data_IF_899849946868
#
_entry.id   IF_899849946868
#
_cell.length_a   1.000
_cell.length_b   1.000
_cell.length_c   1.000
_cell.angle_alpha   90.00
_cell.angle_beta   90.00
_cell.angle_gamma   90.00
#
_symmetry.space_group_name_H-M   'P 1'
#
loop_
_entity.id
_entity.type
_entity.pdbx_description
1 polymer ?
#
# COMPACT_ATOMS: atom_id res chain seq x y z
N UNK A 1 -26.77 -26.93 -52.36
CA UNK A 1 -25.49 -27.63 -52.66
C UNK A 1 -25.74 -27.93 -54.77
N UNK A 2 -24.95 -26.91 -54.95
CA UNK A 2 -23.89 -27.16 -56.58
C UNK A 2 -23.51 -25.93 -56.71
N UNK A 3 -22.42 -25.68 -57.40
CA UNK A 3 -21.75 -24.83 -57.58
C UNK A 3 -21.82 -24.70 -59.08
N UNK A 4 -21.35 -23.31 -59.39
CA UNK A 4 -21.42 -22.86 -61.01
C UNK A 4 -19.78 -21.99 -61.39
N UNK A 5 -19.32 -22.42 -62.45
CA UNK A 5 -17.94 -22.05 -62.47
C UNK A 5 -17.91 -21.00 -63.78
N UNK A 6 -16.50 -19.74 -64.01
CA UNK A 6 -16.63 -19.12 -64.90
C UNK A 6 -16.40 -19.44 -66.33
N UNK A 7 -16.69 -17.98 -66.82
CA UNK A 7 -16.07 -17.78 -68.48
C UNK A 7 -16.59 -16.33 -68.72
N UNK A 8 -15.96 -15.45 -69.05
CA UNK A 8 -14.48 -15.48 -70.10
C UNK A 8 -14.31 -13.85 -70.47
N UNK A 9 -13.17 -13.19 -70.98
CA UNK A 9 -12.75 -12.17 -70.82
C UNK A 9 -13.12 -11.82 -72.47
N UNK A 10 -12.56 -10.87 -73.46
CA UNK A 10 -11.99 -9.73 -72.84
C UNK A 10 -11.23 -8.61 -73.76
N UNK A 11 -10.51 -7.55 -73.96
CA UNK A 11 -10.03 -6.73 -74.86
C UNK A 11 -10.03 -4.90 -74.49
N UNK A 12 -8.87 -4.60 -74.47
CA UNK A 12 -7.16 -4.00 -74.84
C UNK A 12 -7.63 -2.64 -75.44
N UNK A 13 -6.88 -1.59 -75.66
CA UNK A 13 -5.28 -1.08 -75.74
C UNK A 13 -4.94 -0.07 -75.64
N UNK A 14 -3.92 0.07 -74.92
CA UNK A 14 -2.78 0.83 -76.14
C UNK A 14 -2.40 2.85 -75.79
N UNK A 15 -1.27 2.87 -75.80
CA UNK A 15 0.18 2.50 -75.96
C UNK A 15 0.43 4.17 -75.21
N UNK A 16 2.14 3.92 -74.91
CA UNK A 16 2.92 5.17 -74.13
C UNK A 16 4.12 5.72 -75.42
N UNK A 17 5.17 6.20 -74.96
CA UNK A 17 5.96 6.78 -74.40
C UNK A 17 6.64 8.18 -75.05
N UNK A 18 7.19 9.03 -73.96
CA UNK A 18 8.44 10.15 -74.31
C UNK A 18 9.10 10.79 -73.22
N UNK A 19 10.73 10.06 -72.70
CA UNK A 19 12.01 10.47 -72.13
C UNK A 19 12.27 11.93 -71.41
N UNK A 20 13.18 11.56 -70.16
CA UNK A 20 14.48 11.99 -70.05
C UNK A 20 14.27 13.41 -70.20
N UNK A 21 15.18 14.47 -69.22
CA UNK A 21 16.26 14.36 -68.05
C UNK A 21 16.45 15.73 -67.23
N UNK A 22 17.79 16.08 -66.86
CA UNK A 22 17.01 16.52 -65.41
C UNK A 22 17.44 18.45 -64.97
N UNK A 23 17.14 18.70 -63.59
CA UNK A 23 18.43 19.71 -63.06
C UNK A 23 17.94 19.42 -61.36
N UNK A 24 19.34 19.25 -60.64
CA UNK A 24 19.68 20.15 -59.21
C UNK A 24 18.84 20.62 -57.94
N UNK A 25 19.17 20.15 -56.96
CA UNK A 25 19.20 20.73 -55.97
C UNK A 25 18.56 21.36 -55.91
N UNK A 26 17.91 22.45 -54.28
CA UNK A 26 18.02 23.33 -53.06
C UNK A 26 17.25 23.05 -51.93
N UNK A 27 17.97 23.61 -50.73
CA UNK A 27 17.82 23.31 -49.70
C UNK A 27 16.35 23.55 -48.98
N UNK A 28 16.42 23.13 -47.34
CA UNK A 28 15.83 23.43 -46.28
C UNK A 28 14.11 24.38 -46.36
N UNK A 29 13.35 23.46 -45.94
CA UNK A 29 11.71 23.89 -45.26
C UNK A 29 11.91 22.78 -44.02
N UNK A 30 12.93 22.61 -42.73
CA UNK A 30 12.64 23.00 -41.93
C UNK A 30 11.39 23.43 -40.73
N UNK A 31 10.16 23.13 -41.03
CA UNK A 31 9.23 24.24 -40.83
C UNK A 31 9.33 24.41 -39.12
N UNK A 32 9.56 25.45 -38.81
CA UNK A 32 9.69 25.86 -37.43
C UNK A 32 8.66 25.74 -36.96
N UNK A 33 8.21 25.18 -35.36
CA UNK A 33 7.03 24.78 -35.36
C UNK A 33 6.23 26.02 -35.23
N UNK A 34 5.13 26.29 -35.18
CA UNK A 34 4.19 27.69 -34.90
C UNK A 34 4.60 27.80 -33.92
N UNK A 35 4.79 29.44 -33.42
CA UNK A 35 4.72 29.62 -31.80
C UNK A 35 4.11 29.66 -30.94
N UNK A 36 2.46 29.07 -31.45
CA UNK A 36 1.35 28.67 -30.87
C UNK A 36 2.11 26.79 -30.11
N UNK A 37 2.13 26.47 -31.59
CA UNK A 37 2.82 24.70 -30.80
C UNK A 37 3.58 24.67 -29.42
N UNK A 38 4.94 25.13 -29.88
CA UNK A 38 5.80 26.03 -29.22
C UNK A 38 5.47 25.85 -27.80
N UNK A 39 4.39 27.23 -27.84
CA UNK A 39 3.68 27.70 -26.56
C UNK A 39 2.91 26.56 -25.65
N UNK A 40 2.30 25.84 -26.54
CA UNK A 40 1.21 24.65 -25.78
C UNK A 40 2.49 23.69 -25.69
N UNK A 41 3.27 23.10 -26.27
CA UNK A 41 4.10 21.80 -25.87
C UNK A 41 4.89 22.78 -24.35
N UNK A 42 5.71 24.32 -24.27
CA UNK A 42 5.99 24.43 -23.53
C UNK A 42 4.63 24.84 -22.10
N UNK A 43 3.13 25.55 -22.28
CA UNK A 43 2.40 25.32 -21.22
C UNK A 43 2.22 24.05 -20.72
N UNK A 44 2.08 22.67 -21.48
CA UNK A 44 2.02 21.27 -20.98
C UNK A 44 3.38 20.67 -20.76
N UNK A 45 4.26 20.89 -20.90
CA UNK A 45 5.60 20.86 -20.24
C UNK A 45 6.07 20.93 -18.60
N UNK A 46 5.48 22.73 -18.74
CA UNK A 46 5.19 23.38 -17.53
C UNK A 46 4.27 22.71 -16.50
N UNK A 47 3.11 22.07 -17.48
CA UNK A 47 1.88 21.19 -16.40
C UNK A 47 2.01 20.04 -16.21
N UNK A 48 3.20 19.25 -17.13
CA UNK A 48 3.71 17.91 -16.49
C UNK A 48 4.29 17.96 -15.41
N UNK A 49 5.32 19.35 -15.61
CA UNK A 49 6.09 19.37 -14.64
C UNK A 49 5.90 19.92 -13.18
N UNK A 50 4.60 20.59 -12.96
CA UNK A 50 3.69 21.28 -12.35
C UNK A 50 2.84 19.61 -11.49
N UNK A 51 2.72 18.52 -12.45
CA UNK A 51 1.78 17.78 -12.27
C UNK A 51 2.58 16.31 -11.49
N UNK A 52 3.70 16.54 -11.92
CA UNK A 52 5.30 15.88 -11.10
C UNK A 52 5.44 16.63 -9.53
N UNK A 53 5.37 18.04 -9.43
CA UNK A 53 5.23 18.71 -8.45
C UNK A 53 4.29 18.84 -7.58
N UNK A 54 2.99 18.18 -8.13
CA UNK A 54 1.85 18.90 -7.25
C UNK A 54 1.23 17.10 -6.80
N UNK A 55 1.98 16.19 -7.06
CA UNK A 55 2.02 14.77 -6.19
C UNK A 55 2.69 15.16 -4.98
N UNK A 56 2.03 15.43 -3.55
CA UNK A 56 3.25 15.92 -2.29
C UNK A 56 4.75 15.02 -2.68
N UNK A 57 5.60 16.40 -3.12
CA UNK A 57 7.29 15.86 -3.71
C UNK A 57 7.88 15.67 -2.59
N UNK A 58 7.18 15.63 -1.61
CA UNK A 58 8.24 14.88 -0.56
C UNK A 58 7.49 13.22 -0.64
N UNK A 59 8.13 12.39 -1.01
CA UNK A 59 8.32 10.87 -0.07
C UNK A 59 8.07 11.03 1.25
N UNK A 60 7.93 10.28 1.74
CA UNK A 60 8.06 10.30 3.40
C UNK A 60 9.57 10.10 3.69
N UNK A 61 10.17 11.32 3.96
CA UNK A 61 11.70 11.46 3.81
C UNK A 61 12.03 9.99 4.65
N UNK A 62 13.14 9.61 4.17
CA UNK A 62 13.41 8.21 4.83
C UNK A 62 14.03 8.36 6.01
N UNK A 63 12.79 8.12 7.27
CA UNK A 63 13.00 8.35 8.61
C UNK A 63 14.34 7.66 9.06
N UNK A 64 15.02 9.07 9.20
CA UNK A 64 17.10 8.89 9.88
C UNK A 64 16.52 8.80 11.13
N UNK A 65 17.47 7.67 11.69
CA UNK A 65 17.17 7.61 13.55
C UNK A 65 17.97 9.28 13.42
N UNK A 66 17.41 9.94 14.59
CA UNK A 66 17.78 11.28 15.04
C UNK A 66 19.45 10.83 15.52
N UNK A 67 20.11 12.26 15.54
CA UNK A 67 21.44 11.32 16.05
C UNK A 67 21.51 11.66 17.30
N UNK A 68 20.40 11.58 18.51
CA UNK A 68 20.06 11.64 19.90
C UNK A 68 20.02 10.09 20.16
N UNK A 69 20.00 9.06 19.64
CA UNK A 69 20.01 8.03 19.67
C UNK A 69 18.48 8.19 19.98
N UNK A 70 17.66 6.13 20.55
CA UNK A 70 16.61 6.20 20.99
C UNK A 70 15.91 7.05 21.96
N UNK A 71 14.49 7.57 22.00
CA UNK A 71 13.89 8.70 22.81
C UNK A 71 14.16 7.85 24.25
N UNK A 72 14.88 8.21 25.22
CA UNK A 72 15.09 7.17 26.37
C UNK A 72 13.40 7.14 27.47
N UNK A 73 12.28 7.49 26.97
CA UNK A 73 11.08 7.62 27.92
C UNK A 73 10.14 5.99 27.32
N UNK A 74 11.01 4.91 27.31
CA UNK A 74 10.33 3.89 27.17
C UNK A 74 10.41 3.34 28.73
N UNK A 75 9.48 2.49 28.87
CA UNK A 75 8.61 1.48 29.62
C UNK A 75 8.41 2.21 30.96
N UNK A 76 7.27 3.20 31.50
CA UNK A 76 6.59 2.69 33.27
C UNK A 76 6.33 1.09 32.49
N UNK A 77 6.32 0.10 33.83
CA UNK A 77 6.05 -1.36 33.79
C UNK A 77 4.56 -1.77 33.32
N UNK A 78 3.88 -2.09 32.72
CA UNK A 78 3.26 -2.64 32.91
C UNK A 78 3.91 -4.78 32.83
N UNK A 79 4.00 -4.77 34.66
CA UNK A 79 4.68 -6.52 35.23
C UNK A 79 3.37 -7.29 33.76
N UNK A 80 4.16 -8.06 32.92
CA UNK A 80 3.57 -8.76 32.56
C UNK A 80 2.89 -10.03 33.70
N UNK A 81 1.69 -10.73 33.80
CA UNK A 81 1.42 -11.47 34.37
C UNK A 81 2.02 -12.81 33.52
N UNK A 82 3.43 -13.46 33.86
CA UNK A 82 3.58 -14.66 33.89
C UNK A 82 2.69 -15.58 34.15
N UNK A 83 1.46 -15.60 33.51
CA UNK A 83 0.67 -17.02 33.62
C UNK A 83 0.04 -17.22 32.23
N UNK A 84 0.54 -18.18 31.18
CA UNK A 84 0.23 -18.46 30.10
C UNK A 84 -1.23 -19.43 30.69
N UNK A 85 -2.73 -19.28 30.64
CA UNK A 85 -3.60 -19.91 30.72
C UNK A 85 -3.54 -21.18 30.22
N UNK A 86 -3.10 -22.92 31.13
CA UNK A 86 -2.95 -23.61 29.96
C UNK A 86 -4.20 -23.70 28.96
N UNK A 87 -3.67 -23.95 27.54
CA UNK A 87 -4.23 -24.16 26.13
C UNK A 87 -5.53 -24.91 26.40
N UNK A 88 -6.19 -24.68 26.51
CA UNK A 88 -8.28 -24.75 26.67
C UNK A 88 -8.18 -25.43 24.98
N UNK A 89 -8.00 -26.70 24.21
CA UNK A 89 -8.37 -26.93 23.53
C UNK A 89 -9.79 -26.70 23.13
N UNK A 90 -10.54 -25.47 21.97
CA UNK A 90 -11.46 -25.48 21.92
C UNK A 90 -12.53 -26.76 21.69
N UNK A 91 -13.61 -26.47 22.48
CA UNK A 91 -14.94 -27.39 22.89
C UNK A 91 -15.79 -26.91 21.69
N UNK A 92 -15.99 -28.08 20.53
CA UNK A 92 -17.16 -27.36 19.70
C UNK A 92 -18.15 -26.97 20.64
N UNK A 93 -19.10 -26.37 20.31
CA UNK A 93 -20.22 -25.63 20.41
C UNK A 93 -21.25 -24.68 19.18
N UNK A 94 -22.02 -23.90 19.84
CA UNK A 94 -22.46 -22.31 19.27
C UNK A 94 -22.11 -21.25 19.30
N UNK A 95 -21.65 -20.54 18.38
CA UNK A 95 -21.20 -19.59 18.12
C UNK A 95 -21.22 -18.37 19.82
N UNK A 96 -22.32 -18.60 20.43
CA UNK A 96 -22.24 -17.65 21.36
C UNK A 96 -20.89 -18.70 22.58
N UNK A 97 -21.50 -19.63 22.79
CA UNK A 97 -20.26 -20.35 23.68
C UNK A 97 -18.76 -20.30 23.40
N UNK A 98 -18.63 -20.27 21.93
CA UNK A 98 -17.13 -19.67 21.58
C UNK A 98 -16.73 -18.46 22.18
N UNK A 99 -17.95 -17.23 21.52
CA UNK A 99 -17.51 -15.78 22.64
C UNK A 99 -17.21 -15.92 23.64
N UNK A 100 -18.27 -16.80 24.71
CA UNK A 100 -18.05 -16.79 26.45
C UNK A 100 -16.77 -17.73 26.20
N UNK A 101 -16.11 -18.55 25.48
CA UNK A 101 -15.05 -18.96 25.93
C UNK A 101 -13.80 -18.27 25.95
N UNK A 102 -14.18 -17.72 24.95
CA UNK A 102 -12.40 -16.38 24.54
C UNK A 102 -12.92 -15.57 25.53
N UNK A 103 -14.02 -15.19 26.23
CA UNK A 103 -13.93 -14.12 27.18
C UNK A 103 -13.27 -14.41 28.54
N UNK A 104 -13.74 -15.86 28.70
CA UNK A 104 -13.61 -16.46 30.19
C UNK A 104 -12.23 -17.01 30.04
N UNK A 105 -11.98 -17.86 29.21
CA UNK A 105 -10.46 -18.59 28.80
C UNK A 105 -9.47 -18.06 28.19
N UNK A 106 -9.63 -16.80 27.23
CA UNK A 106 -8.11 -16.30 26.65
C UNK A 106 -8.31 -14.26 26.99
N UNK A 107 -9.47 -14.06 27.69
CA UNK A 107 -9.26 -12.64 27.97
C UNK A 107 -8.92 -12.76 29.81
N UNK A 108 -8.91 -14.23 30.09
CA UNK A 108 -9.58 -14.06 31.65
C UNK A 108 -10.36 -13.28 32.45
N UNK A 109 -11.27 -12.90 31.80
CA UNK A 109 -12.12 -11.92 32.20
C UNK A 109 -13.49 -12.65 33.02
N UNK A 110 -13.91 -12.14 34.14
CA UNK A 110 -15.26 -13.17 34.87
C UNK A 110 -16.33 -12.07 35.21
N UNK A 111 -17.30 -12.62 33.72
CA UNK A 111 -18.20 -11.25 33.99
C UNK A 111 -19.38 -11.53 35.64
N UNK A 112 -20.31 -10.55 35.89
CA UNK A 112 -21.22 -11.34 36.96
C UNK A 112 -22.05 -12.31 36.67
N UNK A 113 -22.39 -12.89 38.00
CA UNK A 113 -23.16 -14.33 37.76
C UNK A 113 -24.16 -14.10 37.16
N UNK A 114 -24.81 -14.52 36.39
CA UNK A 114 -26.11 -15.22 35.81
C UNK A 114 -26.23 -13.94 34.56
N UNK A 115 -25.13 -13.25 34.06
CA UNK A 115 -24.87 -12.14 33.04
C UNK A 115 -23.86 -12.61 31.90
N UNK A 116 -24.28 -12.95 30.51
CA UNK A 116 -23.67 -13.32 29.40
C UNK A 116 -22.28 -12.72 29.16
N UNK A 117 -21.69 -13.67 29.32
CA UNK A 117 -20.02 -12.59 29.20
C UNK A 117 -19.90 -11.70 28.09
N UNK A 118 -20.34 -11.92 27.05
CA UNK A 118 -19.96 -11.62 25.88
C UNK A 118 -20.71 -10.14 26.03
N UNK A 119 -22.43 -10.02 26.44
CA UNK A 119 -22.46 -8.95 26.64
C UNK A 119 -22.03 -8.01 27.48
N UNK A 120 -21.69 -8.66 28.46
CA UNK A 120 -20.90 -7.98 29.60
C UNK A 120 -20.02 -7.71 29.17
N UNK A 121 -19.10 -8.33 28.66
CA UNK A 121 -17.89 -7.44 27.81
C UNK A 121 -17.99 -6.56 26.96
N UNK A 122 -19.31 -6.59 25.90
CA UNK A 122 -19.23 -5.42 25.17
C UNK A 122 -19.59 -3.96 25.82
N UNK A 123 -20.07 -4.30 26.82
CA UNK A 123 -20.81 -3.48 27.41
C UNK A 123 -19.88 -2.53 28.46
N UNK A 124 -18.53 -3.55 28.63
CA UNK A 124 -17.32 -2.86 29.34
C UNK A 124 -16.58 -1.57 28.16
N UNK A 125 -17.10 -1.44 27.06
CA UNK A 125 -15.44 -1.02 25.95
C UNK A 125 -15.85 0.13 26.53
N UNK A 126 -14.74 1.09 26.25
CA UNK A 126 -14.97 2.54 26.61
C UNK A 126 -14.12 3.09 25.15
N UNK A 127 -14.70 4.72 24.66
CA UNK A 127 -13.83 5.24 23.36
C UNK A 127 -12.75 6.04 24.16
N UNK A 128 -11.69 6.60 23.30
CA UNK A 128 -10.65 7.89 23.94
C UNK A 128 -10.66 8.31 23.03
N UNK A 129 -9.98 9.06 23.09
CA UNK A 129 -9.13 10.34 22.35
C UNK A 129 -7.77 9.91 22.06
N UNK A 130 -7.35 9.47 21.14
CA UNK A 130 -5.69 9.37 20.45
C UNK A 130 -5.68 10.00 18.88
N UNK A 131 -4.45 10.02 18.81
CA UNK A 131 -3.76 10.34 17.12
C UNK A 131 -4.50 11.48 16.77
N UNK A 132 -5.56 12.77 17.61
CA UNK A 132 -5.86 13.38 17.60
C UNK A 132 -7.67 13.24 17.26
N UNK A 133 -8.44 12.23 17.29
CA UNK A 133 -9.18 11.53 16.75
C UNK A 133 -10.31 10.51 17.96
N UNK A 134 -10.94 10.38 18.20
CA UNK A 134 -12.23 9.70 18.88
C UNK A 134 -11.90 7.93 17.94
N UNK A 135 -11.59 7.20 18.91
CA UNK A 135 -11.50 5.88 18.68
C UNK A 135 -12.73 5.22 18.94
N UNK A 136 -12.68 4.27 18.24
CA UNK A 136 -14.03 3.09 18.18
C UNK A 136 -13.96 2.36 19.50
N UNK A 137 -15.40 1.86 20.11
CA UNK A 137 -14.91 1.15 21.39
C UNK A 137 -13.96 0.23 21.39
N UNK A 138 -13.13 0.46 22.50
CA UNK A 138 -12.52 -0.99 22.42
C UNK A 138 -12.38 -1.27 24.41
N UNK A 139 -12.02 -2.71 24.68
CA UNK A 139 -11.45 -2.78 25.73
C UNK A 139 -11.05 -1.66 26.27
N UNK A 140 -10.81 -1.10 28.12
CA UNK A 140 -10.30 -0.39 28.66
C UNK A 140 -8.65 -0.62 28.65
N UNK A 141 -7.96 -2.01 29.08
CA UNK A 141 -6.95 -2.23 28.89
C UNK A 141 -5.94 -1.77 27.29
N UNK A 142 -6.93 -1.95 26.53
CA UNK A 142 -6.32 -1.65 25.38
C UNK A 142 -6.59 -0.12 24.72
N UNK A 143 -7.48 0.38 25.20
CA UNK A 143 -7.47 2.18 25.39
C UNK A 143 -5.90 2.72 25.89
N UNK A 144 -5.67 2.16 27.74
CA UNK A 144 -4.87 2.68 28.12
C UNK A 144 -3.48 2.58 27.27
N UNK A 145 -3.40 1.47 26.58
CA UNK A 145 -2.13 1.39 25.69
C UNK A 145 -2.09 2.48 24.16
N UNK A 146 -3.42 2.36 23.62
CA UNK A 146 -3.71 3.62 22.56
C UNK A 146 -3.27 4.96 22.75
N UNK A 147 -3.83 5.58 24.48
CA UNK A 147 -3.50 6.50 25.02
C UNK A 147 -1.63 7.09 25.03
N UNK A 148 -1.19 5.64 25.72
CA UNK A 148 0.36 6.01 25.61
C UNK A 148 0.87 5.37 24.33
N UNK A 149 0.66 5.24 23.50
CA UNK A 149 1.02 4.88 21.93
C UNK A 149 0.54 6.98 21.59
N UNK A 150 -0.55 7.04 21.79
CA UNK A 150 -0.69 8.33 21.26
C UNK A 150 0.33 9.78 22.15
N UNK A 151 0.42 9.39 22.89
CA UNK A 151 1.01 10.61 23.51
C UNK A 151 2.62 10.33 22.95
N UNK A 152 3.19 9.19 23.06
CA UNK A 152 4.15 9.32 22.70
C UNK A 152 4.57 9.71 20.91
N UNK A 153 3.64 9.16 20.39
CA UNK A 153 3.28 9.36 19.20
C UNK A 153 3.72 10.91 18.86
N UNK A 154 2.73 12.04 19.80
CA UNK A 154 2.53 13.33 19.77
C UNK A 154 4.14 13.90 19.96
N UNK A 155 4.84 13.63 20.87
CA UNK A 155 6.29 14.18 21.51
C UNK A 155 7.15 13.69 20.39
N UNK A 156 7.22 12.65 19.48
CA UNK A 156 7.97 12.52 18.56
C UNK A 156 7.73 13.04 17.12
N UNK A 157 6.39 13.65 17.01
CA UNK A 157 5.96 14.50 15.96
C UNK A 157 6.42 15.77 16.09
N UNK A 158 6.58 16.54 17.32
CA UNK A 158 6.52 17.65 17.50
C UNK A 158 8.12 17.44 17.69
N UNK A 159 9.09 16.88 17.91
CA UNK A 159 10.34 16.41 17.68
C UNK A 159 10.72 16.80 16.36
N UNK A 160 10.30 15.83 15.38
CA UNK A 160 10.51 16.12 13.66
C UNK A 160 9.48 17.64 13.34
N UNK A 161 9.12 18.42 13.81
CA UNK A 161 8.41 19.66 13.55
C UNK A 161 9.22 20.86 14.14
N UNK A 162 10.14 20.27 15.24
CA UNK A 162 11.07 21.49 15.65
C UNK A 162 12.39 21.07 15.29
N UNK A 163 12.84 19.95 14.69
CA UNK A 163 14.13 19.95 14.27
C UNK A 163 13.42 20.31 12.48
N UNK A 164 12.61 20.64 12.19
CA UNK A 164 11.85 20.92 11.08
C UNK A 164 12.15 22.31 10.89
N UNK A 165 12.72 23.37 11.78
CA UNK A 165 12.22 24.48 12.42
C UNK A 165 10.74 24.66 12.46
N UNK A 166 9.84 23.97 12.33
CA UNK A 166 8.79 24.12 12.74
C UNK A 166 8.18 24.59 14.36
N UNK A 167 7.72 25.40 14.92
CA UNK A 167 7.29 25.47 16.19
C UNK A 167 5.56 25.03 16.35
N UNK A 168 5.13 24.13 17.40
CA UNK A 168 4.25 23.68 16.90
C UNK A 168 3.54 24.58 18.69
N UNK A 169 2.83 25.37 18.82
CA UNK A 169 1.73 25.56 20.25
C UNK A 169 0.38 24.43 20.04
N UNK A 170 0.10 24.33 21.39
CA UNK A 170 -1.23 23.75 21.46
C UNK A 170 -1.33 22.04 21.01
N UNK A 171 -2.80 22.05 21.12
CA UNK A 171 -2.92 20.22 19.99
C UNK A 171 -2.31 20.12 18.53
N UNK A 172 -1.59 19.06 18.44
CA UNK A 172 -1.42 18.36 16.64
C UNK A 172 -2.75 18.92 16.25
N UNK A 173 -2.67 19.35 14.60
CA UNK A 173 -3.57 18.84 13.93
C UNK A 173 -3.75 18.01 13.05
N UNK A 174 -5.06 17.60 12.06
CA UNK A 174 -5.04 16.52 11.35
C UNK A 174 -4.05 16.16 10.42
N UNK A 175 -3.91 17.42 10.36
CA UNK A 175 -2.52 17.14 9.07
C UNK A 175 -1.23 17.04 9.75
N UNK A 176 -1.15 17.32 10.83
CA UNK A 176 0.28 17.16 11.43
C UNK A 176 0.25 15.40 12.44
N UNK A 177 -0.82 15.02 12.41
CA UNK A 177 -0.90 13.64 13.03
C UNK A 177 -1.14 12.71 11.78
N UNK A 178 -1.73 13.16 10.19
CA UNK A 178 -2.07 12.90 9.81
C UNK A 178 -2.56 11.14 9.76
N UNK A 179 -3.28 11.58 11.07
CA UNK A 179 -4.57 10.23 10.84
C UNK A 179 -5.77 10.83 11.04
N UNK A 180 -6.97 10.35 10.41
CA UNK A 180 -8.01 10.65 9.91
C UNK A 180 -9.21 9.76 10.92
N UNK A 181 -9.16 8.70 11.44
CA UNK A 181 -9.83 7.60 11.61
C UNK A 181 -9.22 6.83 12.25
N UNK A 182 -9.89 6.05 13.77
CA UNK A 182 -9.07 4.86 14.62
C UNK A 182 -10.30 3.68 14.52
N UNK A 183 -10.01 2.98 14.47
CA UNK A 183 -12.00 1.69 14.77
C UNK A 183 -11.31 0.86 15.65
N UNK A 184 -12.13 0.36 16.27
CA UNK A 184 -12.45 -0.44 17.42
C UNK A 184 -13.19 -1.43 17.27
N UNK A 185 -13.88 -2.07 18.34
CA UNK A 185 -14.97 -3.35 18.13
C UNK A 185 -16.03 -2.77 17.05
N UNK A 186 -15.78 -3.98 16.60
CA UNK A 186 -17.52 -4.39 14.72
C UNK A 186 -18.20 -4.92 15.04
N UNK A 187 -19.25 -4.50 15.35
CA UNK A 187 -20.57 -5.92 16.08
C UNK A 187 -20.23 -6.37 14.34
N UNK A 188 -20.66 -6.33 13.71
CA UNK A 188 -20.38 -7.41 11.79
C UNK A 188 -19.22 -7.65 12.32
N UNK A 189 -18.28 -7.84 12.19
CA UNK A 189 -16.93 -8.41 12.52
C UNK A 189 -17.27 -9.51 13.82
N UNK A 190 -17.72 -10.49 13.61
CA UNK A 190 -17.78 -11.70 14.34
C UNK A 190 -16.60 -12.89 14.94
N UNK A 191 -15.10 -12.10 13.87
CA UNK A 191 -14.39 -12.95 14.32
C UNK A 191 -12.92 -11.94 14.95
N UNK A 192 -11.96 -12.39 15.33
CA UNK A 192 -10.56 -12.03 15.45
C UNK A 192 -10.47 -10.83 16.33
N UNK A 193 -9.54 -9.96 16.66
CA UNK A 193 -9.37 -9.62 17.72
C UNK A 193 -10.13 -7.72 17.65
N UNK A 194 -10.70 -7.26 16.75
CA UNK A 194 -11.75 -6.37 16.70
C UNK A 194 -13.23 -7.49 17.70
N UNK A 195 -13.67 -8.01 17.29
CA UNK A 195 -14.72 -8.79 17.83
C UNK A 195 -14.06 -8.49 19.81
N UNK A 196 -13.96 -8.31 19.80
CA UNK A 196 -12.86 -8.36 21.86
C UNK A 196 -12.37 -7.13 21.90
N UNK A 197 -12.46 -6.22 20.83
CA UNK A 197 -12.15 -4.68 21.58
C UNK A 197 -11.00 -4.40 21.61
N UNK A 198 -9.67 -5.37 20.82
CA UNK A 198 -8.44 -5.97 21.23
C UNK A 198 -8.09 -5.23 20.01
N UNK A 199 -8.42 -4.56 19.17
CA UNK A 199 -7.50 -4.23 17.56
C UNK A 199 -8.46 -2.74 17.87
N UNK A 200 -7.50 -2.01 17.00
CA UNK A 200 -7.73 -1.00 16.08
C UNK A 200 -7.21 -1.06 14.34
N UNK A 201 -7.97 -0.50 13.63
CA UNK A 201 -7.35 -0.23 12.11
C UNK A 201 -7.67 1.41 12.29
N UNK A 202 -6.11 1.80 11.96
CA UNK A 202 -5.57 2.83 11.76
C UNK A 202 -6.25 3.46 10.22
N UNK A 203 -7.24 4.58 9.78
CA UNK A 203 -7.16 5.11 8.11
C UNK A 203 -8.04 3.94 7.41
N UNK A 204 -8.50 2.65 8.09
CA UNK A 204 -8.86 2.17 7.53
C UNK A 204 -9.49 2.30 5.93
N UNK A 205 -10.05 3.05 5.64
CA UNK A 205 -10.09 3.61 3.68
C UNK A 205 -8.98 3.85 3.69
N UNK A 206 -8.32 4.31 4.23
CA UNK A 206 -6.75 5.42 3.56
C UNK A 206 -5.69 4.74 3.52
N UNK A 207 -5.46 3.60 4.20
CA UNK A 207 -4.50 2.65 4.28
C UNK A 207 -5.22 1.33 3.62
N UNK A 208 -5.00 1.11 2.15
CA UNK A 208 -5.38 -0.64 1.93
C UNK A 208 -4.78 -1.47 2.55
N UNK A 209 -5.32 -2.53 2.28
CA UNK A 209 -5.02 -3.38 2.64
C UNK A 209 -3.49 -4.01 1.70
N UNK A 210 -2.70 -4.19 1.94
CA UNK A 210 -1.68 -5.29 0.89
C UNK A 210 -1.74 -6.86 0.80
N UNK A 211 -2.23 -7.23 -0.57
CA UNK A 211 -2.35 -8.22 -0.38
C UNK A 211 -1.11 -9.30 -0.22
N UNK A 212 -1.27 -9.98 0.65
CA UNK A 212 -0.29 -11.47 1.45
C UNK A 212 -0.64 -12.19 2.54
N UNK A 213 -1.95 -12.45 2.41
CA UNK A 213 -2.68 -13.51 3.24
C UNK A 213 -2.51 -14.87 2.96
N UNK A 214 -2.07 -16.07 4.25
CA UNK A 214 -2.28 -17.43 3.56
C UNK A 214 -3.28 -18.18 3.52
N UNK A 215 -3.66 -18.45 1.81
CA UNK A 215 -4.64 -19.55 1.32
C UNK A 215 -4.25 -18.93 -0.04
N UNK A 216 -5.48 -19.96 -0.79
CA UNK A 216 -5.34 -20.42 -2.50
C UNK A 216 -5.59 -19.05 -2.94
N UNK A 217 -6.87 -18.58 -2.73
CA UNK A 217 -7.74 -17.03 -3.53
C UNK A 217 -7.09 -15.88 -3.11
N UNK A 218 -5.80 -16.22 -2.30
CA UNK A 218 -5.46 -14.57 -1.33
C UNK A 218 -3.94 -14.81 -2.49
N UNK A 219 -3.63 -15.66 -2.23
CA UNK A 219 -2.03 -16.02 -3.52
C UNK A 219 -2.34 -16.08 -4.42
N UNK A 220 -3.78 -16.12 -5.08
CA UNK A 220 -4.59 -15.86 -6.44
C UNK A 220 -4.23 -14.02 -6.79
N UNK A 221 -4.86 -13.35 -6.03
CA UNK A 221 -4.78 -11.81 -5.86
C UNK A 221 -3.12 -11.36 -5.71
N UNK A 222 -1.83 -12.25 -4.97
CA UNK A 222 -1.02 -11.75 -5.05
C UNK A 222 -0.12 -11.71 -6.22
N UNK A 223 -0.29 -12.86 -6.87
CA UNK A 223 -0.39 -13.60 -8.18
C UNK A 223 -0.49 -12.36 -9.34
N UNK A 224 -1.62 -11.76 -8.77
CA UNK A 224 -2.17 -11.08 -10.02
C UNK A 224 -1.44 -9.34 -10.10
N UNK A 225 -1.42 -9.06 -8.29
CA UNK A 225 -1.06 -7.54 -8.05
C UNK A 225 0.00 -7.27 -7.98
N UNK A 226 1.06 -8.61 -7.82
CA UNK A 226 2.57 -8.25 -7.68
C UNK A 226 3.54 -7.85 -8.57
N UNK A 227 2.99 -8.09 -9.71
CA UNK A 227 3.81 -7.56 -11.15
C UNK A 227 4.02 -5.83 -10.87
N UNK A 228 2.50 -5.06 -10.65
CA UNK A 228 2.45 -4.06 -10.36
C UNK A 228 3.33 -3.52 -9.43
N UNK A 229 3.09 -3.99 -8.60
CA UNK A 229 4.13 -3.51 -7.25
C UNK A 229 5.45 -3.37 -8.06
N UNK A 230 6.10 -4.52 -8.47
CA UNK A 230 7.29 -4.64 -8.85
C UNK A 230 7.97 -3.80 -10.00
N UNK A 231 6.50 -3.02 -10.62
CA UNK A 231 7.31 -2.39 -11.64
C UNK A 231 7.18 -0.67 -10.97
N UNK A 232 6.27 -0.74 -10.38
CA UNK A 232 6.64 0.48 -9.70
C UNK A 232 7.94 0.48 -8.70
N UNK A 233 8.37 0.07 -8.12
CA UNK A 233 9.84 0.09 -7.74
C UNK A 233 10.72 -0.51 -8.62
N UNK A 234 10.65 -0.80 -9.69
CA UNK A 234 12.04 -0.90 -10.74
C UNK A 234 12.07 0.40 -11.26
N UNK A 235 11.08 1.25 -11.36
CA UNK A 235 10.57 2.45 -12.37
C UNK A 235 10.73 3.81 -11.11
N UNK A 236 10.55 3.59 -9.91
CA UNK A 236 10.26 4.68 -8.69
C UNK A 236 10.62 3.93 -7.60
N UNK A 237 11.15 3.10 -7.21
CA UNK A 237 11.97 2.75 -5.78
C UNK A 237 13.42 3.57 -5.44
N UNK A 238 13.50 3.30 -4.56
CA UNK A 238 14.57 3.76 -4.02
C UNK A 238 16.20 3.91 -4.43
N UNK A 239 16.40 2.65 -5.69
CA UNK A 239 16.93 1.84 -6.16
C UNK A 239 18.09 0.72 -5.36
N UNK A 240 17.80 0.65 -4.34
CA UNK A 240 18.60 -0.13 -3.58
C UNK A 240 17.92 -1.26 -3.64
N UNK A 241 16.66 -1.82 -4.66
CA UNK A 241 16.09 -2.75 -4.24
C UNK A 241 15.23 -2.89 -5.71
N UNK A 242 14.85 -3.81 -6.63
CA UNK A 242 14.44 -3.84 -7.67
C UNK A 242 13.20 -4.44 -7.93
N UNK A 243 12.51 -4.84 -7.01
CA UNK A 243 11.33 -5.51 -6.36
C UNK A 243 10.84 -4.94 -5.43
N UNK A 244 9.25 -5.31 -4.94
CA UNK A 244 8.74 -4.75 -3.94
C UNK A 244 9.11 -5.58 -2.69
N UNK A 245 8.60 -5.03 -1.86
CA UNK A 245 8.88 -5.76 -0.41
C UNK A 245 7.49 -6.23 -0.04
N UNK A 246 6.34 -5.91 -0.44
CA UNK A 246 5.35 -6.61 -0.68
C UNK A 246 5.64 -7.76 -1.21
N UNK A 247 5.25 -9.36 -0.98
CA UNK A 247 6.28 -10.44 -1.47
C UNK A 247 4.76 -10.80 -2.53
N UNK A 248 5.53 -11.60 -3.69
CA UNK A 248 4.53 -11.99 -5.18
C UNK A 248 5.05 -13.59 -4.63
N UNK A 249 4.22 -14.30 -4.14
CA UNK A 249 4.06 -15.67 -4.05
C UNK A 249 5.01 -16.26 -5.51
N UNK A 250 4.31 -15.41 -6.81
CA UNK A 250 5.29 -15.70 -8.17
C UNK A 250 6.64 -15.83 -8.36
N UNK A 251 7.42 -15.65 -6.82
CA UNK A 251 8.77 -15.85 -7.89
C UNK A 251 9.78 -16.64 -7.05
N UNK A 252 9.03 -18.00 -8.33
CA UNK A 252 10.08 -18.93 -8.49
C UNK A 252 10.22 -20.20 -7.46
N UNK A 253 10.35 -20.86 -7.26
CA UNK A 253 10.78 -22.15 -6.94
C UNK A 253 12.25 -22.00 -7.73
N UNK A 254 13.20 -21.68 -7.29
CA UNK A 254 14.82 -21.81 -7.86
C UNK A 254 15.59 -20.69 -7.27
N UNK A 255 16.81 -20.65 -8.38
CA UNK A 255 17.94 -19.50 -7.53
C UNK A 255 16.88 -17.75 -7.61
N UNK A 256 15.57 -17.81 -7.90
CA UNK A 256 15.14 -16.53 -7.89
C UNK A 256 14.53 -16.38 -6.49
N UNK A 257 14.85 -17.17 -5.97
CA UNK A 257 14.70 -17.06 -4.01
C UNK A 257 16.20 -16.40 -3.71
N UNK A 258 15.98 -14.90 -4.16
CA UNK A 258 17.04 -14.34 -3.31
C UNK A 258 16.48 -14.40 -2.48
N UNK A 259 17.68 -14.79 -1.02
CA UNK A 259 16.78 -15.13 0.26
C UNK A 259 17.04 -13.26 0.59
N UNK A 260 15.87 -12.67 0.77
CA UNK A 260 15.70 -11.34 0.60
C UNK A 260 14.81 -10.93 1.94
N UNK A 261 15.77 -10.88 2.68
CA UNK A 261 15.75 -10.21 4.16
C UNK A 261 15.12 -9.05 4.23
N UNK A 262 14.79 -8.45 2.97
CA UNK A 262 14.14 -7.34 3.27
C UNK A 262 13.01 -7.30 2.99
N UNK A 263 12.40 -8.39 2.25
CA UNK A 263 10.60 -8.50 2.44
C UNK A 263 10.24 -8.44 3.30
N UNK A 264 8.91 -8.34 3.75
CA UNK A 264 8.13 -8.37 4.95
C UNK A 264 8.12 -9.66 5.29
N UNK A 265 8.95 -9.72 6.05
CA UNK A 265 8.69 -11.19 6.74
C UNK A 265 8.20 -11.20 8.41
N UNK A 266 7.66 -12.25 8.62
CA UNK A 266 7.18 -12.42 10.04
C UNK A 266 8.63 -12.21 10.86
N UNK A 267 8.95 -10.97 11.33
CA UNK A 267 9.86 -10.53 12.42
C UNK A 267 9.45 -10.85 13.61
N UNK A 268 9.11 -11.46 14.41
CA UNK A 268 8.49 -11.07 16.00
C UNK A 268 9.13 -10.21 15.97
N UNK A 269 8.48 -9.22 17.09
CA UNK A 269 8.76 -8.38 18.22
C UNK A 269 10.05 -9.28 19.21
N UNK A 270 11.52 -8.89 18.77
CA UNK A 270 12.28 -9.06 19.81
C UNK A 270 11.88 -9.02 21.45
N UNK A 271 11.84 -10.48 22.12
CA UNK A 271 11.50 -10.55 23.32
C UNK A 271 11.98 -9.92 25.04
N UNK A 272 13.18 -9.27 23.91
CA UNK A 272 13.92 -8.73 24.83
C UNK A 272 13.39 -6.71 25.25
N UNK A 273 12.55 -6.41 24.35
CA UNK A 273 11.89 -5.17 23.88
C UNK A 273 11.79 -4.25 24.76
N UNK A 274 11.51 -4.44 26.23
CA UNK A 274 11.61 -3.81 27.66
C UNK A 274 12.97 -3.00 27.99
N UNK A 275 13.89 -3.96 27.51
CA UNK A 275 15.34 -2.99 27.98
C UNK A 275 16.01 -2.47 26.91
N UNK A 276 17.00 -1.40 27.03
CA UNK A 276 17.60 -0.61 25.67
C UNK A 276 17.43 -0.97 24.47
N UNK A 277 18.12 -2.16 24.79
CA UNK A 277 19.13 -2.73 23.24
C UNK A 277 17.84 -3.55 22.78
N UNK A 278 16.72 -3.77 23.39
CA UNK A 278 15.43 -4.98 22.47
C UNK A 278 14.43 -3.43 22.21
N UNK A 279 15.01 -2.47 22.63
CA UNK A 279 14.33 -0.71 22.50
C UNK A 279 14.44 -0.63 21.05
N UNK A 280 15.86 -0.45 21.13
CA UNK A 280 16.43 -0.13 19.56
C UNK A 280 16.48 -1.30 18.43
N UNK A 281 16.59 -2.37 19.43
CA UNK A 281 15.87 -3.18 18.38
C UNK A 281 14.85 -3.08 17.45
N UNK A 282 13.93 -3.09 18.25
CA UNK A 282 12.26 -2.69 17.85
C UNK A 282 12.15 -1.73 16.79
N UNK A 283 13.02 -0.22 17.34
CA UNK A 283 13.05 0.68 16.40
C UNK A 283 13.87 0.59 14.97
N UNK A 284 14.88 -0.34 15.15
CA UNK A 284 15.51 -0.54 13.58
C UNK A 284 14.63 -1.09 12.85
N UNK A 285 14.43 -2.32 13.72
CA UNK A 285 13.38 -2.94 12.82
C UNK A 285 12.17 -2.87 12.09
N UNK A 286 11.28 -1.83 13.10
CA UNK A 286 10.45 -0.62 12.43
C UNK A 286 10.26 -0.29 11.57
N UNK A 287 11.77 0.60 11.49
CA UNK A 287 12.17 1.76 10.58
C UNK A 287 12.37 1.16 9.06
N UNK A 288 13.08 -0.08 9.56
CA UNK A 288 12.95 -0.89 7.86
C UNK A 288 11.87 -0.96 7.37
N UNK A 289 10.93 -1.75 8.09
CA UNK A 289 9.61 -2.37 7.67
C UNK A 289 9.36 -0.91 7.13
N UNK A 290 8.88 -0.14 7.76
CA UNK A 290 8.36 1.26 7.84
C UNK A 290 9.02 1.88 6.17
N UNK A 291 10.34 1.91 6.55
CA UNK A 291 11.27 3.01 5.10
C UNK A 291 10.61 2.36 3.66
N UNK A 292 10.78 0.93 3.99
CA UNK A 292 10.66 0.13 2.96
C UNK A 292 9.08 0.41 2.21
N UNK A 293 8.21 0.19 3.03
CA UNK A 293 7.00 0.62 2.88
C UNK A 293 6.15 1.71 2.10
N UNK A 294 6.97 2.72 3.05
CA UNK A 294 6.86 3.62 2.82
C UNK A 294 7.61 4.09 0.69
N UNK A 295 8.74 3.84 1.00
CA UNK A 295 9.31 3.74 -0.71
C UNK A 295 8.38 3.40 -1.35
N UNK A 296 8.02 1.83 -1.22
CA UNK A 296 7.18 1.29 -2.23
C UNK A 296 5.62 1.77 -2.50
N UNK A 297 5.02 2.15 -1.83
CA UNK A 297 4.02 3.38 -1.24
C UNK A 297 4.22 4.55 -2.55
N UNK A 298 4.98 5.02 -2.46
CA UNK A 298 5.77 6.39 -2.83
C UNK A 298 5.89 5.93 -4.94
N UNK A 299 6.65 4.78 -4.88
CA UNK A 299 6.72 4.43 -6.39
C UNK A 299 5.27 4.35 -6.56
N UNK A 300 4.74 3.37 -6.32
CA UNK A 300 2.90 3.02 -6.76
C UNK A 300 2.19 4.41 -7.29
N UNK A 301 2.44 5.29 -6.36
CA UNK A 301 1.75 6.79 -6.33
C UNK A 301 2.54 6.96 -7.83
N UNK A 302 3.47 7.34 -7.97
CA UNK A 302 4.26 7.89 -9.22
C UNK A 302 4.05 6.91 -10.42
N UNK A 303 3.84 5.85 -10.24
CA UNK A 303 3.68 4.45 -11.34
C UNK A 303 2.38 4.66 -12.21
N UNK A 304 1.26 4.72 -10.96
CA UNK A 304 0.19 5.14 -11.71
C UNK A 304 0.21 6.57 -12.22
N UNK A 305 0.93 7.85 -11.55
CA UNK A 305 0.65 9.23 -11.98
C UNK A 305 1.64 9.28 -13.72
N UNK A 306 1.81 8.16 -13.83
CA UNK A 306 2.28 7.97 -15.80
C UNK A 306 0.99 8.10 -16.47
N UNK A 307 0.13 7.34 -16.17
CA UNK A 307 -1.35 7.52 -17.30
C UNK A 307 -2.35 7.93 -16.34
N UNK A 308 -2.63 8.05 -14.80
CA UNK A 308 -3.83 8.73 -14.69
C UNK A 308 -3.49 10.15 -13.91
N UNK A 309 -4.49 10.69 -13.64
CA UNK A 309 -4.11 12.21 -13.19
C UNK A 309 -3.78 11.86 -11.40
N UNK A 310 -2.68 11.97 -10.77
CA UNK A 310 -2.76 12.26 -9.32
C UNK A 310 -4.24 12.57 -8.04
N UNK A 311 -4.59 11.51 -7.99
CA UNK A 311 -5.54 11.64 -6.95
C UNK A 311 -5.56 13.44 -6.13
N UNK A 312 -6.65 14.16 -5.90
CA UNK A 312 -6.95 15.11 -4.44
C UNK A 312 -6.53 14.13 -3.49
N UNK A 313 -5.41 14.24 -2.50
CA UNK A 313 -5.54 13.85 -1.56
C UNK A 313 -6.15 14.05 -0.23
N UNK A 314 -6.63 15.22 -0.84
CA UNK A 314 -7.58 16.01 0.29
C UNK A 314 -8.81 15.90 0.62
N UNK A 315 -9.11 15.33 -0.58
CA UNK A 315 -10.78 15.53 -0.99
C UNK A 315 -11.04 14.10 -1.08
N UNK A 316 -12.25 13.37 -0.34
CA UNK A 316 -13.35 12.22 -0.14
C UNK A 316 -13.96 11.97 -1.54
N UNK A 317 -14.01 12.57 -2.37
CA UNK A 317 -15.08 12.93 -3.29
C UNK A 317 -13.64 11.51 -4.71
N UNK A 318 -14.55 11.23 -5.10
CA UNK A 318 -14.02 10.02 -5.94
C UNK A 318 -13.45 11.84 -7.37
N UNK A 319 -12.60 11.16 -7.66
CA UNK A 319 -11.97 11.87 -8.74
C UNK A 319 -11.85 11.48 -10.04
N UNK A 320 -12.59 11.44 -10.87
CA UNK A 320 -12.28 10.32 -12.45
C UNK A 320 -10.99 10.57 -12.85
N UNK A 321 -10.88 9.01 -12.85
CA UNK A 321 -9.39 8.42 -13.25
C UNK A 321 -9.55 7.81 -14.24
N UNK A 322 -9.66 9.23 -15.59
CA UNK A 322 -9.00 9.13 -16.85
C UNK A 322 -8.24 8.95 -17.74
N UNK A 323 -7.35 7.74 -18.22
CA UNK A 323 -6.14 7.37 -18.29
C UNK A 323 -5.76 8.36 -19.30
N UNK A 324 -4.31 8.78 -19.62
CA UNK A 324 -3.76 9.81 -20.72
C UNK A 324 -2.82 9.08 -21.21
N UNK A 325 -1.85 9.69 -22.00
CA UNK A 325 -0.62 9.05 -22.78
C UNK A 325 1.01 9.52 -22.13
N UNK A 326 1.25 8.68 -21.68
CA UNK A 326 2.80 8.51 -21.30
C UNK A 326 3.31 9.68 -21.76
N UNK A 327 3.39 10.79 -21.73
CA UNK A 327 4.74 12.07 -22.00
C UNK A 327 5.82 11.91 -22.61
N UNK A 328 6.43 12.42 -23.31
CA UNK A 328 7.44 11.62 -23.67
C UNK A 328 8.38 11.88 -23.31
N UNK A 329 8.50 13.27 -22.61
CA UNK A 329 9.69 13.45 -21.62
C UNK A 329 9.86 13.14 -20.29
N UNK A 330 8.59 12.49 -19.72
CA UNK A 330 8.22 11.38 -18.71
C UNK A 330 9.45 9.97 -18.85
N UNK A 331 8.62 9.64 -20.41
CA UNK A 331 9.20 8.17 -20.73
C UNK A 331 11.40 8.41 -20.72
N UNK A 332 11.36 9.21 -21.75
CA UNK A 332 12.53 9.55 -21.45
C UNK A 332 13.39 9.87 -20.69
N UNK A 333 12.90 10.51 -19.13
CA UNK A 333 13.46 10.56 -17.59
C UNK A 333 13.31 8.78 -17.36
N UNK A 334 12.89 8.12 -17.78
CA UNK A 334 12.54 7.06 -16.95
C UNK A 334 14.06 5.76 -17.66
N UNK A 335 14.20 6.14 -19.33
CA UNK A 335 15.39 5.39 -20.07
C UNK A 335 16.52 5.06 -19.19
N UNK A 336 17.32 6.02 -18.51
CA UNK A 336 18.18 5.79 -18.05
C UNK A 336 18.72 4.52 -17.03
N UNK A 337 17.30 4.75 -16.05
CA UNK A 337 17.37 3.96 -15.13
C UNK A 337 16.32 2.49 -15.90
N UNK A 338 16.04 2.14 -16.87
CA UNK A 338 15.56 1.04 -17.49
C UNK A 338 16.60 0.36 -18.14
N UNK A 339 17.54 1.61 -18.74
CA UNK A 339 18.81 0.66 -19.18
C UNK A 339 19.79 -0.22 -18.35
N UNK A 340 19.61 0.48 -16.68
CA UNK A 340 20.05 0.33 -15.61
C UNK A 340 20.20 -1.04 -15.13
N UNK A 341 18.63 -1.80 -15.37
CA UNK A 341 18.73 -2.93 -14.82
C UNK A 341 18.99 -4.17 -15.27
N UNK A 342 18.87 -4.85 -14.92
CA UNK A 342 19.32 -6.38 -15.52
C UNK A 342 18.90 -6.72 -16.03
N UNK A 343 18.75 -7.19 -17.70
CA UNK A 343 17.92 -8.12 -18.55
C UNK A 343 16.93 -8.44 -17.98
N UNK A 344 16.63 -9.67 -16.80
CA UNK A 344 16.00 -10.32 -16.33
C UNK A 344 15.08 -9.17 -15.87
N UNK A 345 15.28 -8.28 -15.33
CA UNK A 345 14.38 -7.24 -14.53
C UNK A 345 13.38 -6.21 -15.78
N UNK A 346 14.44 -5.84 -17.05
CA UNK A 346 13.39 -5.28 -18.04
C UNK A 346 12.63 -6.46 -18.28
N UNK A 347 13.00 -7.74 -18.81
CA UNK A 347 11.99 -8.61 -18.70
C UNK A 347 10.34 -8.60 -18.10
N UNK A 348 10.94 -8.58 -16.76
CA UNK A 348 9.79 -8.64 -15.83
C UNK A 348 8.88 -7.24 -15.78
N UNK A 349 9.84 -5.79 -15.96
CA UNK A 349 9.11 -4.87 -16.38
C UNK A 349 8.25 -4.54 -17.12
N UNK A 350 8.52 -5.39 -18.33
CA UNK A 350 7.81 -5.24 -19.88
C UNK A 350 6.62 -6.25 -20.04
N UNK A 351 6.54 -7.59 -19.00
CA UNK A 351 6.11 -8.26 -19.09
C UNK A 351 6.17 -9.53 -19.81
N UNK A 352 7.91 -10.15 -20.79
CA UNK A 352 8.23 -10.33 -21.89
C UNK A 352 8.54 -9.70 -22.74
N UNK A 353 8.24 -8.86 -23.13
CA UNK A 353 7.96 -7.86 -23.99
C UNK A 353 8.78 -6.33 -24.23
N UNK A 354 10.07 -6.87 -23.66
CA UNK A 354 11.02 -5.72 -23.95
C UNK A 354 10.85 -4.87 -25.48
N UNK A 355 10.30 -3.68 -25.54
CA UNK A 355 10.84 -2.72 -26.44
C UNK A 355 12.12 -2.74 -27.79
N UNK A 356 11.88 -3.26 -28.48
CA UNK A 356 13.40 -2.80 -29.67
C UNK A 356 13.17 -2.20 -30.78
N UNK A 357 13.14 -0.88 -30.84
CA UNK A 357 14.74 -0.38 -30.13
C UNK A 357 14.05 -0.01 -28.86
N UNK A 358 14.81 -0.21 -27.70
CA UNK A 358 14.52 0.55 -26.33
C UNK A 358 14.55 1.95 -26.34
N UNK A 359 13.39 2.62 -26.64
CA UNK A 359 13.82 4.34 -26.52
C UNK A 359 12.59 4.82 -26.16
N UNK A 360 12.69 6.08 -26.07
CA UNK A 360 11.51 6.81 -25.10
C UNK A 360 9.64 6.57 -25.65
N UNK A 361 9.83 6.24 -26.85
CA UNK A 361 8.82 6.05 -27.53
C UNK A 361 8.18 4.45 -27.13
N UNK A 362 9.30 3.64 -27.66
CA UNK A 362 8.96 2.20 -27.03
C UNK A 362 8.32 2.19 -25.77
N UNK A 363 9.22 3.18 -24.84
CA UNK A 363 8.67 2.38 -23.66
C UNK A 363 7.72 2.98 -22.94
N UNK A 364 7.03 4.01 -23.68
CA UNK A 364 5.79 4.89 -23.78
C UNK A 364 4.51 3.83 -23.83
N UNK A 365 4.74 3.73 -25.29
CA UNK A 365 4.04 2.62 -26.28
C UNK A 365 3.62 1.41 -25.32
N UNK A 366 5.21 0.61 -24.45
CA UNK A 366 4.80 -0.49 -23.78
C UNK A 366 4.26 -0.57 -22.27
N UNK A 367 4.65 0.49 -21.36
CA UNK A 367 4.35 0.84 -20.34
C UNK A 367 2.79 1.13 -20.42
N UNK A 368 2.05 1.85 -20.90
CA UNK A 368 1.23 2.45 -20.92
C UNK A 368 0.17 0.90 -21.15
N UNK A 369 -0.41 0.36 -21.34
CA UNK A 369 -1.09 -0.59 -21.69
C UNK A 369 -1.08 -1.50 -19.90
N UNK A 370 0.15 -1.98 -19.87
CA UNK A 370 0.29 -2.47 -18.42
C UNK A 370 0.42 -1.85 -17.01
N UNK A 371 0.24 -0.40 -17.06
CA UNK A 371 0.27 0.10 -15.99
C UNK A 371 -1.34 0.61 -15.99
N UNK A 372 -2.32 0.55 -17.36
CA UNK A 372 -3.80 0.50 -17.11
C UNK A 372 -3.83 -0.95 -16.68
N UNK A 373 -3.90 -2.02 -17.22
CA UNK A 373 -4.01 -3.51 -16.27
C UNK A 373 -3.55 -3.63 -15.04
N UNK A 374 -2.33 -3.30 -14.48
CA UNK A 374 -2.36 -3.37 -12.88
C UNK A 374 -2.86 -2.51 -12.22
N UNK A 375 -3.59 -1.18 -12.61
CA UNK A 375 -4.48 -0.15 -12.01
C UNK A 375 -5.81 -1.20 -11.76
N UNK A 376 -5.98 -1.65 -12.67
CA UNK A 376 -7.68 -2.15 -12.68
C UNK A 376 -7.23 -3.77 -11.84
N UNK A 377 -6.32 -4.37 -11.91
CA UNK A 377 -6.08 -5.56 -10.89
C UNK A 377 -5.99 -5.47 -9.40
N UNK A 378 -5.13 -4.08 -8.93
CA UNK A 378 -5.74 -3.12 -8.04
C UNK A 378 -6.82 -2.85 -7.46
N UNK A 379 -7.92 -2.95 -8.40
CA UNK A 379 -9.38 -2.19 -7.77
C UNK A 379 -9.56 -0.83 -8.49
N UNK A 380 -8.84 -0.47 -9.28
CA UNK A 380 -8.80 0.74 -9.93
C UNK A 380 -10.28 0.66 -10.64
N UNK A 381 -10.79 0.94 -10.44
CA UNK A 381 -12.03 1.07 -11.65
C UNK A 381 -12.63 1.89 -12.83
N UNK A 382 -12.31 0.92 -13.98
CA UNK A 382 -13.10 1.16 -15.25
C UNK A 382 -14.61 0.27 -15.24
N UNK A 383 -14.88 -0.63 -15.12
CA UNK A 383 -16.41 -1.76 -14.69
C UNK A 383 -15.61 -2.68 -13.80
N UNK A 384 -16.24 -2.71 -12.51
CA UNK A 384 -15.95 -4.45 -11.31
C UNK A 384 -16.51 -5.47 -12.09
N UNK A 385 -15.35 -6.45 -12.26
CA UNK A 385 -15.66 -8.38 -11.83
C UNK A 385 -14.62 -8.91 -10.87
N UNK A 386 -15.44 -9.11 -10.20
CA UNK A 386 -14.48 -10.15 -9.07
C UNK A 386 -15.55 -10.09 -7.90
N UNK A 387 -15.78 -11.55 -7.46
CA UNK A 387 -16.47 -11.40 -6.17
C UNK A 387 -15.49 -12.71 -5.16
N UNK A 388 -15.21 -12.00 -4.01
CA UNK A 388 -14.42 -12.48 -2.73
C UNK A 388 -12.45 -12.79 -3.28
N UNK A 389 -11.67 -12.31 -2.31
CA UNK A 389 -11.40 -11.92 -0.85
C UNK A 389 -10.79 -10.88 -1.35
N UNK A 390 -11.18 -9.27 -1.15
CA UNK A 390 -10.14 -7.91 -0.81
C UNK A 390 -8.68 -8.23 -1.86
N UNK A 391 -8.94 -7.84 -2.36
CA UNK A 391 -7.80 -6.81 -3.20
C UNK A 391 -7.14 -5.52 -2.69
N UNK A 392 -6.18 -5.13 -2.63
CA UNK A 392 -5.58 -4.11 -1.70
C UNK A 392 -6.28 -3.12 -1.56
N UNK A 393 -6.74 -2.96 -2.81
CA UNK A 393 -7.75 -1.56 -3.00
C UNK A 393 -9.52 -1.77 -3.54
N UNK A 394 -9.95 -2.69 -3.04
CA UNK A 394 -11.34 -3.76 -3.44
C UNK A 394 -12.29 -2.26 -3.53
N UNK A 395 -13.10 -2.07 -4.28
CA UNK A 395 -14.47 -1.58 -4.77
C UNK A 395 -15.36 -1.64 -3.53
N UNK A 396 -15.09 -2.02 -2.73
CA UNK A 396 -16.44 -2.45 -1.98
C UNK A 396 -17.12 -0.79 -0.97
N UNK A 397 -18.26 -0.98 -0.66
CA UNK A 397 -18.59 0.48 0.23
C UNK A 397 -19.24 1.82 -1.24
N UNK A 398 -19.51 2.55 -0.59
CA UNK A 398 -19.99 3.62 -1.12
C UNK A 398 -19.06 4.51 -2.40
N UNK A 399 -19.72 5.30 -3.08
CA UNK A 399 -18.66 6.22 -3.67
C UNK A 399 -17.28 6.71 -3.28
N UNK A 400 -17.85 7.60 -2.20
CA UNK A 400 -16.70 8.18 -1.56
C UNK A 400 -15.99 6.99 -0.47
N UNK A 401 -15.98 5.75 -0.30
CA UNK A 401 -15.46 5.15 0.19
C UNK A 401 -14.05 4.30 -0.46
N UNK A 402 -14.71 3.90 -1.60
CA UNK A 402 -13.96 3.70 -3.09
C UNK A 402 -12.90 4.71 -3.37
N UNK A 403 -13.06 5.89 -3.23
CA UNK A 403 -12.44 7.33 -3.44
C UNK A 403 -10.85 7.04 -2.99
N UNK A 404 -10.80 6.51 -1.51
CA UNK A 404 -10.05 6.58 -0.49
C UNK A 404 -9.12 5.45 -0.71
N UNK A 405 -9.56 4.36 -1.48
CA UNK A 405 -9.02 2.93 -1.53
C UNK A 405 -8.49 3.16 -2.93
N UNK A 406 -7.93 4.02 -3.67
CA UNK A 406 -7.58 4.19 -5.01
C UNK A 406 -6.02 3.98 -4.97
N UNK A 407 -5.44 3.20 -6.25
CA UNK A 407 -4.15 2.57 -6.39
C UNK A 407 -3.22 3.83 -6.40
N UNK A 408 -3.87 5.13 -6.94
CA UNK A 408 -2.77 6.09 -7.49
C UNK A 408 -2.59 6.55 -6.03
N UNK A 409 -3.58 6.25 -5.31
CA UNK A 409 -2.80 6.99 -3.59
C UNK A 409 -1.61 6.56 -2.91
N UNK A 410 -1.39 5.01 -3.80
CA UNK A 410 -0.17 4.72 -2.76
C UNK A 410 -1.01 3.60 -1.76
N UNK A 411 -0.43 2.90 -0.61
CA UNK A 411 -1.00 1.94 0.00
C UNK A 411 -0.59 2.58 1.63
N UNK A 412 0.45 3.66 1.91
CA UNK A 412 0.86 3.71 2.95
C UNK A 412 0.43 4.94 3.70
N UNK A 413 -0.17 5.86 4.20
CA UNK A 413 -0.07 6.83 4.52
C UNK A 413 0.04 7.11 6.25
N UNK A 414 -0.18 6.14 7.07
CA UNK A 414 0.64 6.53 8.39
C UNK A 414 2.08 6.99 8.85
N UNK A 415 1.99 7.87 9.52
CA UNK A 415 3.40 8.27 10.53
C UNK A 415 4.39 6.96 10.59
N UNK A 416 5.39 7.44 10.87
CA UNK A 416 6.71 6.28 11.77
C UNK A 416 6.37 6.27 13.11
N UNK A 417 5.74 7.56 13.37
CA UNK A 417 5.61 7.92 15.02
C UNK A 417 4.56 6.93 15.28
N UNK A 418 3.63 7.02 14.72
CA UNK A 418 1.89 6.23 15.12
C UNK A 418 2.63 4.77 15.14
N UNK A 419 3.29 4.17 14.16
CA UNK A 419 3.21 2.92 13.82
C UNK A 419 4.26 2.27 15.36
N UNK A 420 5.44 2.60 14.92
CA UNK A 420 6.38 2.86 15.98
C UNK A 420 6.00 3.10 17.10
N UNK A 421 5.03 3.99 17.56
CA UNK A 421 4.65 4.02 19.21
C UNK A 421 3.51 3.00 19.68
N UNK A 422 2.74 2.68 18.23
CA UNK A 422 1.84 1.53 19.01
C UNK A 422 2.55 -0.11 19.23
N UNK A 423 3.58 0.02 18.48
CA UNK A 423 4.66 -1.46 18.36
C UNK A 423 4.96 -1.19 19.87
N UNK A 424 5.55 0.17 20.28
CA UNK A 424 6.69 0.09 21.59
C UNK A 424 5.54 -0.26 22.81
N UNK A 425 3.99 -0.28 22.66
CA UNK A 425 3.15 -0.16 23.25
C UNK A 425 2.79 -2.03 23.65
N UNK A 426 3.60 -2.71 22.78
CA UNK A 426 2.75 -3.95 22.67
C UNK A 426 2.19 -4.70 21.61
N UNK A 427 1.72 -3.72 21.06
CA UNK A 427 1.13 -3.66 19.25
C UNK A 427 1.50 -4.47 18.41
N UNK A 428 1.11 -5.29 17.94
CA UNK A 428 1.41 -6.53 16.48
C UNK A 428 0.93 -5.10 15.92
N UNK A 429 1.64 -5.07 14.28
CA UNK A 429 1.07 -4.30 13.55
C UNK A 429 1.20 -5.40 12.33
N UNK A 430 -0.03 -5.40 11.74
CA UNK A 430 -0.21 -5.88 10.77
C UNK A 430 0.58 -6.66 9.38
N UNK A 431 1.22 -5.37 9.22
CA UNK A 431 1.68 -5.47 8.10
C UNK A 431 3.40 -6.75 8.34
N UNK A 432 3.66 -6.57 9.69
CA UNK A 432 5.04 -7.59 9.72
C UNK A 432 5.20 -8.40 10.96
N UNK A 433 3.86 -8.59 12.19
CA UNK A 433 3.80 -8.89 13.19
C UNK A 433 3.01 -10.19 13.39
N UNK A 434 1.86 -10.04 12.12
CA UNK A 434 0.61 -10.81 12.62
C UNK A 434 1.20 -12.31 11.74
N UNK A 435 2.48 -12.61 11.25
CA UNK A 435 2.17 -13.10 9.69
C UNK A 435 2.26 -13.67 8.98
N UNK A 436 2.38 -14.67 7.95
CA UNK A 436 1.93 -15.08 6.73
C UNK A 436 0.50 -14.88 6.40
N UNK A 437 -0.05 -14.29 7.18
CA UNK A 437 -1.66 -14.41 7.40
C UNK A 437 -2.38 -12.61 7.52
N UNK A 438 -1.87 -11.56 7.02
CA UNK A 438 -2.05 -10.29 6.92
C UNK A 438 -1.22 -9.49 6.30
N UNK A 439 -1.65 -8.60 5.30
CA UNK A 439 -0.98 -7.70 4.72
C UNK A 439 -1.94 -6.32 5.30
N UNK A 440 -2.55 -5.87 6.33
CA UNK A 440 -3.24 -5.13 6.79
C UNK A 440 -2.36 -4.22 7.38
N UNK A 441 -1.81 -3.06 6.74
CA UNK A 441 -0.83 -2.30 7.32
C UNK A 441 -1.80 -1.41 8.37
N UNK A 442 -2.98 -1.09 8.00
CA UNK A 442 -4.01 -0.22 9.05
C UNK A 442 -3.70 -0.99 10.14
N UNK A 443 -3.91 -2.28 10.22
CA UNK A 443 -4.36 -3.31 11.46
C UNK A 443 -3.31 -3.19 12.97
N UNK A 444 -4.17 -2.95 13.46
CA UNK A 444 -2.87 -3.20 14.93
C UNK A 444 -3.78 -3.95 16.13
N UNK A 445 -3.00 -5.01 16.85
CA UNK A 445 -3.85 -5.77 18.12
C UNK A 445 -3.18 -5.92 18.70
N UNK A 446 -3.36 -6.49 20.12
CA UNK A 446 -3.09 -6.60 21.43
C UNK A 446 -2.22 -8.03 21.45
N UNK A 447 -2.26 -8.96 20.49
CA UNK A 447 -1.33 -9.73 20.16
C UNK A 447 -0.81 -10.56 21.25
N UNK A 448 0.04 -11.26 21.73
CA UNK A 448 0.81 -12.32 21.94
C UNK A 448 0.33 -12.69 23.93
N UNK A 449 -0.67 -11.36 24.68
CA UNK A 449 -0.92 -11.01 25.31
C UNK A 449 -2.32 -11.86 25.95
N UNK A 450 -3.02 -12.26 24.72
CA UNK A 450 -4.55 -12.55 24.55
C UNK A 450 -4.42 -12.71 23.33
N UNK A 451 -3.69 -14.65 22.52
CA UNK A 451 -4.39 -14.86 21.88
C UNK A 451 -5.84 -15.24 21.25
N UNK A 452 -6.58 -14.63 20.64
CA UNK A 452 -7.79 -15.15 20.11
C UNK A 452 -7.83 -15.92 19.05
N UNK A 453 -8.63 -17.33 19.65
CA UNK A 453 -8.37 -18.82 18.73
C UNK A 453 -9.04 -18.41 17.30
N UNK A 454 -8.63 -19.29 16.28
CA UNK A 454 -9.36 -18.98 15.27
C UNK A 454 -11.05 -20.23 15.45
N UNK A 455 -12.05 -19.41 15.14
CA UNK A 455 -13.32 -20.25 14.97
C UNK A 455 -12.71 -21.87 13.88
N UNK A 456 -13.41 -22.78 14.54
CA UNK A 456 -13.49 -23.95 13.76
C UNK A 456 -14.37 -23.62 12.65
N UNK A 457 -13.96 -24.08 11.62
CA UNK A 457 -15.02 -23.18 10.08
C UNK A 457 -16.73 -24.42 10.68
#
# INVERSE_FOLDING_TARGET
>A
PLAGPASASPLAAGAAPATASPLTADAGLAGSPSPFAAAVGRALADHATASLARVPSTPAAPVTQPAGGVPASATQDVANPAAQPTRSAQTGGSQDEWYDDVVRNHLGLTPPEGVDPYDWLTGTFVTVQVFGVTSGPVLPRFATKLQRASARAEQMIRDRLTAAGTTVAGALTREQWNVGSVSGWDAGRRRGSHAFGQATDIDYFENPYVAHEAGTAEQAVDAQTGPGYDRAVMLFGDGTRVLSVVPNDAVGTGADRIQRPDRITNTPRPAAANDAAGRERLYAQTMTTYNNLASDSSAMQRYFALVYPPPDLTSSTPTAATPHDIDAAAAQALLPRIQALPPVAQQRLFDGHVPDPLDAAGVATALRPLIERDYERMGGTATNAGTAGDRPFATRGAAAQRAQRDPRRGFMTLPFEVVFSLRAEGLRWGACDLGGASGDIQHFDDGAAHVIPQRPA
#
